data_IF_775372451847
#
_entry.id   IF_775372451847
#
_cell.length_a   1.000
_cell.length_b   1.000
_cell.length_c   1.000
_cell.angle_alpha   90.00
_cell.angle_beta   90.00
_cell.angle_gamma   90.00
#
_symmetry.space_group_name_H-M   'P 1'
#
loop_
_entity.id
_entity.type
_entity.pdbx_description
1 polymer ?
#
# COMPACT_ATOMS: atom_id res chain seq x y z
N UNK A 1 10.63 31.10 9.23
CA UNK A 1 10.21 29.86 8.78
C UNK A 1 9.47 29.71 8.09
N UNK A 2 10.16 29.17 6.71
CA UNK A 2 8.98 29.12 5.09
C UNK A 2 8.29 27.78 5.74
N UNK A 3 6.88 27.64 5.87
CA UNK A 3 6.19 26.67 5.56
C UNK A 3 6.19 25.86 4.85
N UNK A 4 6.98 25.20 4.24
CA UNK A 4 6.50 24.11 2.78
C UNK A 4 5.45 23.55 2.86
N UNK A 5 4.44 23.84 2.80
CA UNK A 5 3.13 23.10 2.40
C UNK A 5 3.34 22.41 0.78
N UNK A 6 4.08 20.63 1.66
CA UNK A 6 3.83 19.38 0.58
C UNK A 6 2.59 19.63 0.05
N UNK A 7 2.31 20.77 -1.09
CA UNK A 7 1.34 20.37 -1.99
C UNK A 7 1.60 18.77 -2.99
N UNK A 8 1.25 17.70 -2.82
CA UNK A 8 1.98 16.36 -3.63
C UNK A 8 0.40 16.47 -4.66
N UNK A 9 1.05 17.39 -5.50
CA UNK A 9 0.40 17.32 -7.39
C UNK A 9 0.59 16.25 -7.42
N UNK A 10 -0.52 15.27 -7.45
CA UNK A 10 -0.58 14.03 -8.37
C UNK A 10 -0.85 14.79 -9.52
N UNK A 11 0.03 15.06 -10.63
CA UNK A 11 -0.35 15.63 -11.74
C UNK A 11 -0.80 14.02 -12.70
N UNK A 12 -1.70 13.82 -12.62
CA UNK A 12 -2.24 12.63 -13.53
C UNK A 12 -1.96 13.11 -14.90
N UNK A 13 -1.12 12.54 -15.55
CA UNK A 13 -0.59 12.56 -16.57
C UNK A 13 -1.34 11.54 -17.62
N UNK A 14 -2.75 11.80 -18.31
CA UNK A 14 -2.94 10.87 -19.44
C UNK A 14 -2.13 10.68 -20.16
N UNK A 15 -1.69 9.15 -19.69
CA UNK A 15 -0.87 8.57 -20.79
C UNK A 15 -2.42 7.24 -20.81
N UNK A 16 -2.51 7.36 -22.13
CA UNK A 16 -2.97 6.19 -23.08
C UNK A 16 -3.37 4.66 -22.28
N UNK A 17 -4.99 4.78 -22.27
CA UNK A 17 -5.75 3.67 -21.23
C UNK A 17 -5.37 2.28 -22.02
N UNK A 18 -4.08 1.74 -21.29
CA UNK A 18 -4.14 0.31 -21.20
C UNK A 18 -5.10 0.22 -20.05
N UNK A 19 -6.16 -0.27 -20.29
CA UNK A 19 -6.85 -1.77 -19.49
C UNK A 19 -5.59 -2.24 -18.57
N UNK A 20 -6.17 -1.93 -17.69
CA UNK A 20 -4.99 -2.64 -16.23
C UNK A 20 -5.50 -4.20 -16.17
N UNK A 21 -4.79 -5.14 -17.36
CA UNK A 21 -5.63 -6.67 -17.04
C UNK A 21 -4.92 -7.24 -15.70
N UNK A 22 -6.34 -7.51 -14.66
CA UNK A 22 -5.69 -8.50 -13.33
C UNK A 22 -5.74 -9.62 -13.80
N UNK A 23 -5.80 -9.94 -15.09
CA UNK A 23 -6.08 -11.58 -15.25
C UNK A 23 -4.26 -11.94 -15.81
N UNK A 24 -3.66 -11.56 -14.51
CA UNK A 24 -1.97 -11.93 -14.56
C UNK A 24 -1.68 -13.22 -14.42
N UNK A 25 -1.59 -14.03 -15.85
CA UNK A 25 -1.08 -15.71 -15.48
C UNK A 25 0.25 -15.78 -15.04
N UNK A 26 0.31 -16.74 -13.57
CA UNK A 26 1.67 -16.93 -13.03
C UNK A 26 2.24 -17.83 -14.01
N UNK A 27 3.08 -17.47 -14.01
CA UNK A 27 4.57 -17.93 -14.66
C UNK A 27 5.79 -18.73 -13.89
N UNK A 28 6.84 -19.33 -14.84
CA UNK A 28 7.91 -20.11 -13.48
C UNK A 28 8.52 -19.05 -13.51
N UNK A 29 8.67 -18.20 -14.16
CA UNK A 29 9.57 -17.08 -14.19
C UNK A 29 9.10 -15.95 -13.30
N UNK A 30 7.93 -15.77 -12.98
CA UNK A 30 7.62 -14.94 -11.98
C UNK A 30 7.78 -15.62 -10.31
N UNK A 31 7.77 -16.83 -10.40
CA UNK A 31 7.72 -17.32 -9.39
C UNK A 31 9.50 -17.21 -8.90
N UNK A 32 9.94 -17.71 -10.13
CA UNK A 32 11.96 -17.09 -9.88
C UNK A 32 12.09 -15.77 -9.54
N UNK A 33 11.85 -14.96 -10.13
CA UNK A 33 11.55 -13.08 -9.84
C UNK A 33 11.10 -13.08 -8.48
N UNK A 34 9.82 -13.53 -8.00
CA UNK A 34 9.24 -12.89 -6.62
C UNK A 34 9.92 -14.67 -5.39
N UNK A 35 10.52 -15.22 -5.77
CA UNK A 35 11.11 -16.36 -4.37
C UNK A 35 11.34 -15.80 -3.61
N UNK A 36 12.21 -14.67 -3.36
CA UNK A 36 12.47 -13.84 -2.16
C UNK A 36 11.65 -12.90 -1.92
N UNK A 37 10.19 -12.79 -1.89
CA UNK A 37 9.38 -12.04 -1.45
C UNK A 37 8.29 -12.92 -1.32
N UNK A 38 7.67 -13.42 -2.01
CA UNK A 38 6.69 -14.62 -1.74
C UNK A 38 6.68 -15.73 -2.20
N UNK A 39 5.68 -16.68 -2.03
CA UNK A 39 5.34 -17.72 -2.44
C UNK A 39 4.06 -17.89 -3.04
N UNK A 40 3.21 -17.09 -2.50
CA UNK A 40 1.55 -16.77 -2.80
C UNK A 40 1.66 -16.27 -4.17
N UNK A 41 0.68 -17.11 -4.99
CA UNK A 41 0.38 -16.59 -6.63
C UNK A 41 -0.84 -15.36 -6.70
N UNK A 42 -1.36 -14.86 -5.06
CA UNK A 42 -2.28 -13.11 -5.34
C UNK A 42 -1.42 -12.64 -5.23
N UNK A 43 -0.57 -12.56 -4.06
CA UNK A 43 0.75 -11.66 -3.73
C UNK A 43 1.60 -10.77 -5.10
N UNK A 44 1.89 -12.35 -5.81
CA UNK A 44 2.84 -12.35 -7.18
C UNK A 44 1.98 -11.34 -8.00
N UNK A 45 0.82 -11.39 -8.32
CA UNK A 45 -0.41 -10.75 -9.39
C UNK A 45 -0.64 -9.48 -8.89
N UNK A 46 -0.79 -9.41 -7.39
CA UNK A 46 -1.22 -8.07 -6.67
C UNK A 46 0.38 -7.38 -6.68
N UNK A 47 1.88 -7.71 -6.27
CA UNK A 47 3.06 -6.38 -6.75
C UNK A 47 3.41 -6.27 -8.29
N UNK A 48 2.86 -7.36 -9.13
CA UNK A 48 2.79 -7.20 -10.65
C UNK A 48 1.37 -5.85 -10.73
N UNK A 49 1.24 -5.78 -10.75
CA UNK A 49 -0.21 -4.51 -10.46
C UNK A 49 0.33 -3.39 -10.36
N UNK A 50 1.16 -3.37 -9.53
CA UNK A 50 1.36 -1.81 -8.98
C UNK A 50 2.52 -1.09 -10.26
N UNK A 51 3.28 -2.61 -10.69
CA UNK A 51 3.64 -2.15 -11.26
C UNK A 51 3.18 -0.94 -12.72
N UNK A 52 2.11 -1.08 -13.23
CA UNK A 52 1.64 -0.17 -13.87
C UNK A 52 0.24 1.05 -13.51
N UNK A 53 0.65 0.92 -11.88
CA UNK A 53 0.28 2.07 -11.54
C UNK A 53 0.65 2.74 -10.84
N UNK A 54 0.23 3.90 -10.10
CA UNK A 54 0.68 4.91 -9.42
C UNK A 54 1.59 4.45 -8.21
N UNK A 55 1.58 3.08 -7.92
CA UNK A 55 2.10 2.58 -7.00
C UNK A 55 3.24 1.88 -7.16
N UNK A 56 3.91 2.20 -8.24
CA UNK A 56 5.58 1.68 -9.19
C UNK A 56 6.56 2.01 -8.02
N UNK A 57 6.34 2.45 -7.26
CA UNK A 57 7.78 2.85 -6.12
C UNK A 57 7.65 1.72 -5.20
N UNK A 58 6.05 1.72 -5.01
CA UNK A 58 6.31 0.57 -3.41
C UNK A 58 6.40 -1.04 -4.40
N UNK A 59 5.84 -0.95 -5.63
CA UNK A 59 6.49 -2.39 -6.79
C UNK A 59 8.11 -2.49 -6.23
N UNK A 60 8.82 -1.01 -6.53
CA UNK A 60 10.30 -1.07 -6.94
C UNK A 60 10.67 -1.41 -5.46
N UNK A 61 10.15 -0.76 -4.57
CA UNK A 61 10.60 -0.86 -3.20
C UNK A 61 10.13 -2.35 -2.49
N UNK A 62 9.51 -3.22 -2.58
CA UNK A 62 9.33 -4.41 -2.43
C UNK A 62 10.17 -5.58 -3.12
N UNK A 63 10.85 -4.96 -4.41
CA UNK A 63 11.62 -5.82 -5.14
C UNK A 63 13.36 -5.40 -5.05
N UNK A 64 13.74 -4.26 -3.82
CA UNK A 64 14.81 -4.64 -3.07
C UNK A 64 15.28 -3.02 -3.17
N UNK A 65 14.90 -1.88 -4.16
CA UNK A 65 14.85 -0.70 -4.31
C UNK A 65 14.15 -0.04 -2.95
N UNK A 66 14.51 -0.01 -2.29
CA UNK A 66 14.49 0.59 -0.76
C UNK A 66 15.83 0.35 0.19
N UNK A 67 15.41 1.48 1.77
CA UNK A 67 16.43 1.77 2.14
C UNK A 67 17.44 0.63 2.59
N UNK A 68 16.67 -1.14 2.44
CA UNK A 68 17.90 -1.73 3.37
C UNK A 68 18.68 -2.38 1.85
N UNK A 69 18.21 -2.19 0.61
CA UNK A 69 18.70 -2.83 -0.63
C UNK A 69 18.29 -4.39 -0.60
N UNK A 70 17.15 -4.84 0.30
CA UNK A 70 16.56 -6.40 -0.17
C UNK A 70 15.34 -6.36 -0.14
N UNK A 71 14.73 -7.31 -0.99
CA UNK A 71 13.77 -7.58 -1.08
C UNK A 71 12.58 -7.48 0.11
N UNK A 72 11.39 -7.15 -0.03
CA UNK A 72 10.56 -6.90 0.73
C UNK A 72 10.19 -8.42 1.59
N UNK A 73 10.09 -9.25 2.39
CA UNK A 73 9.47 -10.66 2.21
C UNK A 73 7.61 -10.45 2.91
N UNK A 74 7.08 -11.00 2.07
CA UNK A 74 5.23 -10.66 2.49
C UNK A 74 4.79 -12.61 2.50
N UNK A 75 4.04 -12.46 3.54
CA UNK A 75 3.11 -13.21 3.65
C UNK A 75 1.72 -13.28 4.54
N UNK A 76 1.18 -13.70 4.55
CA UNK A 76 -0.02 -14.17 5.18
C UNK A 76 -0.16 -14.75 6.56
N UNK A 77 -0.31 -13.96 7.37
CA UNK A 77 -0.10 -13.95 8.82
C UNK A 77 -1.41 -13.91 9.98
N UNK A 78 -1.97 -14.34 11.12
CA UNK A 78 -2.64 -13.96 12.03
C UNK A 78 -2.06 -13.09 12.65
N UNK A 79 -2.03 -11.73 12.34
CA UNK A 79 -1.67 -10.54 13.08
C UNK A 79 -1.06 -10.38 14.62
N UNK A 80 -2.53 -11.00 15.28
CA UNK A 80 -2.54 -11.15 16.65
C UNK A 80 -1.23 -11.97 17.20
N UNK A 81 -0.87 -12.91 16.94
CA UNK A 81 0.42 -14.00 16.95
C UNK A 81 1.86 -12.99 17.50
N UNK A 82 1.79 -11.81 16.33
CA UNK A 82 2.82 -10.60 16.89
C UNK A 82 2.44 -9.84 17.81
N UNK A 83 1.26 -9.22 18.26
CA UNK A 83 0.98 -8.58 19.22
C UNK A 83 -0.86 -8.46 19.12
N UNK A 84 -1.75 -8.66 20.25
CA UNK A 84 -3.24 -9.13 20.25
C UNK A 84 -3.70 -8.00 19.83
N UNK A 85 -2.97 -6.79 20.40
CA UNK A 85 -3.69 -5.43 19.32
C UNK A 85 -3.87 -5.25 17.95
N UNK A 86 -2.96 -6.16 16.92
CA UNK A 86 -3.09 -6.14 15.72
C UNK A 86 -3.85 -7.28 15.35
N UNK A 87 -4.79 -7.72 16.08
CA UNK A 87 -5.67 -8.49 15.57
C UNK A 87 -6.87 -8.33 14.10
N UNK A 88 -7.23 -6.82 14.48
CA UNK A 88 -8.15 -6.06 13.44
C UNK A 88 -7.28 -5.08 12.57
N UNK A 89 -5.95 -5.45 12.36
CA UNK A 89 -5.56 -4.55 11.32
C UNK A 89 -5.45 -5.56 10.37
N UNK A 90 -5.40 -4.75 9.18
CA UNK A 90 -5.24 -5.84 7.99
C UNK A 90 -4.03 -6.14 7.43
N UNK A 91 -3.13 -5.29 7.45
CA UNK A 91 -1.84 -5.59 7.10
C UNK A 91 -0.97 -4.62 8.05
N UNK A 92 0.21 -4.89 7.80
CA UNK A 92 1.48 -4.56 8.87
C UNK A 92 2.84 -4.33 8.50
N UNK A 93 3.82 -3.24 8.06
CA UNK A 93 4.74 -3.04 7.32
C UNK A 93 5.74 -2.85 8.83
N UNK A 94 6.80 -3.77 8.75
CA UNK A 94 7.56 -4.57 9.90
C UNK A 94 8.99 -4.46 9.23
N UNK A 95 10.04 -3.60 10.24
CA UNK A 95 11.54 -3.58 10.18
C UNK A 95 11.92 -4.27 11.21
N UNK A 96 12.64 -5.66 10.89
CA UNK A 96 13.24 -6.60 11.99
C UNK A 96 14.84 -6.27 11.58
N UNK A 97 15.30 -5.39 12.04
CA UNK A 97 16.87 -5.92 11.99
C UNK A 97 16.97 -5.26 10.44
N UNK A 98 17.51 -5.59 9.78
CA UNK A 98 18.24 -5.08 8.67
C UNK A 98 17.07 -5.82 7.25
N UNK A 99 15.78 -6.47 7.75
CA UNK A 99 15.13 -7.12 6.66
C UNK A 99 13.73 -5.74 6.74
N UNK A 100 12.85 -6.04 5.74
CA UNK A 100 11.54 -5.88 5.43
C UNK A 100 10.63 -6.49 5.29
N UNK A 101 9.72 -6.49 6.35
CA UNK A 101 8.51 -7.64 6.24
C UNK A 101 7.20 -6.84 5.46
N UNK A 102 6.31 -7.35 4.81
CA UNK A 102 4.97 -7.22 5.00
C UNK A 102 4.24 -8.11 5.99
N UNK A 103 3.40 -7.79 6.82
CA UNK A 103 2.78 -9.12 7.10
C UNK A 103 1.01 -8.94 6.70
N UNK A 104 0.53 -9.65 5.84
CA UNK A 104 -1.13 -9.28 5.37
C UNK A 104 -1.81 -9.86 6.70
N UNK A 105 -2.88 -9.96 7.38
CA UNK A 105 -3.90 -10.34 8.05
C UNK A 105 -4.03 -11.46 6.90
N UNK A 106 -4.28 -12.88 7.51
CA UNK A 106 -4.60 -14.29 7.10
C UNK A 106 -6.54 -13.93 6.54
N UNK A 107 -7.16 -13.29 7.23
CA UNK A 107 -8.48 -13.14 7.11
C UNK A 107 -8.53 -12.60 5.72
N UNK A 108 -7.63 -12.13 4.71
CA UNK A 108 -7.59 -11.53 3.23
C UNK A 108 -7.08 -12.74 2.00
N UNK A 109 -6.53 -14.04 3.07
CA UNK A 109 -6.24 -14.73 1.62
C UNK A 109 -6.87 -14.84 0.41
N UNK A 110 -8.36 -14.68 0.37
CA UNK A 110 -9.65 -14.73 -0.52
C UNK A 110 -9.71 -12.87 -1.11
N UNK A 111 -9.04 -12.33 -0.79
CA UNK A 111 -9.52 -10.74 -1.36
C UNK A 111 -9.20 -10.72 -2.73
N UNK A 112 -9.63 -10.09 -3.49
CA UNK A 112 -8.99 -9.43 -4.59
C UNK A 112 -7.97 -8.65 -4.76
N UNK A 113 -6.87 -9.28 -5.86
CA UNK A 113 -5.60 -9.06 -6.23
C UNK A 113 -5.69 -7.69 -6.30
N UNK A 114 -6.43 -6.87 -6.64
CA UNK A 114 -6.66 -5.36 -6.98
C UNK A 114 -6.65 -4.47 -5.49
N UNK A 115 -7.12 -5.13 -4.28
CA UNK A 115 -7.05 -4.66 -3.07
C UNK A 115 -6.23 -5.25 -2.56
N UNK A 116 -5.30 -6.35 -2.78
CA UNK A 116 -4.08 -6.65 -2.33
C UNK A 116 -2.91 -5.69 -2.68
N UNK A 117 -3.01 -5.59 -4.46
CA UNK A 117 -2.13 -4.51 -4.48
C UNK A 117 -2.08 -2.71 -4.15
N UNK A 118 -3.31 -2.53 -3.59
CA UNK A 118 -3.56 -1.18 -2.97
C UNK A 118 -3.10 -1.30 -1.29
N UNK A 119 -3.10 -1.88 -0.45
CA UNK A 119 -3.09 -2.51 0.54
C UNK A 119 -1.01 -2.79 0.63
N UNK A 120 -0.65 -3.44 -0.21
CA UNK A 120 0.68 -3.60 -0.75
C UNK A 120 1.62 -2.22 -0.92
N UNK A 121 0.76 -1.02 -1.88
CA UNK A 121 1.18 0.00 -2.02
C UNK A 121 1.43 1.07 -0.82
N UNK A 122 0.58 0.96 0.39
CA UNK A 122 1.01 1.19 1.24
C UNK A 122 2.37 0.60 2.20
N UNK A 123 2.14 -0.64 2.71
CA UNK A 123 2.82 -1.21 3.76
C UNK A 123 4.17 -0.89 2.92
N UNK A 124 4.68 -1.04 1.51
CA UNK A 124 5.90 -1.07 1.12
C UNK A 124 6.51 0.71 1.55
N UNK A 125 5.45 1.34 1.81
CA UNK A 125 6.03 2.58 2.18
C UNK A 125 7.02 3.13 3.83
N UNK A 126 6.42 1.85 4.33
CA UNK A 126 6.81 1.78 5.89
C UNK A 126 8.54 0.97 5.97
N UNK A 127 9.44 1.43 5.85
CA UNK A 127 11.09 1.22 5.63
C UNK A 127 12.02 1.49 6.69
N UNK A 128 11.49 1.58 7.99
CA UNK A 128 12.07 2.40 9.16
C UNK A 128 11.35 1.34 10.11
N UNK A 129 11.91 1.77 11.67
CA UNK A 129 11.34 1.35 12.39
C UNK A 129 10.77 2.50 13.36
N UNK A 130 10.33 3.82 12.70
CA UNK A 130 9.62 4.81 13.70
C UNK A 130 8.88 5.32 12.11
N UNK A 131 7.75 5.48 12.65
CA UNK A 131 6.36 6.12 12.04
C UNK A 131 5.88 7.28 12.21
N UNK A 132 5.35 8.17 11.09
CA UNK A 132 4.78 9.34 11.36
C UNK A 132 3.21 9.67 10.63
N UNK A 133 2.78 10.43 10.78
CA UNK A 133 1.80 11.11 10.76
C UNK A 133 1.47 11.61 8.93
N UNK A 134 2.97 11.75 8.60
CA UNK A 134 3.14 12.27 6.94
C UNK A 134 3.61 10.84 6.47
N UNK A 135 3.94 9.98 6.92
CA UNK A 135 4.39 8.77 6.75
C UNK A 135 2.74 8.20 6.06
N UNK A 136 2.02 8.04 7.55
CA UNK A 136 0.76 7.44 7.26
C UNK A 136 -0.34 8.26 6.42
N UNK A 137 -0.07 9.65 6.20
CA UNK A 137 -1.05 10.40 5.18
C UNK A 137 -0.35 10.18 3.88
N UNK A 138 0.66 9.73 3.48
CA UNK A 138 1.28 9.56 2.55
C UNK A 138 0.82 8.34 1.98
N UNK A 139 1.04 7.09 2.78
CA UNK A 139 0.88 5.86 2.21
C UNK A 139 -0.91 5.41 2.38
N UNK A 140 -1.47 6.03 2.96
CA UNK A 140 -2.70 6.10 2.63
C UNK A 140 -3.31 6.62 1.67
N UNK A 141 -2.86 7.51 1.39
CA UNK A 141 -2.92 8.66 -0.14
C UNK A 141 -2.73 7.64 -1.32
N UNK A 142 -1.47 7.01 -0.89
CA UNK A 142 -1.15 6.15 -2.38
C UNK A 142 -1.84 5.27 -2.74
N UNK A 143 -2.56 4.26 -1.15
CA UNK A 143 -3.42 3.35 -1.64
C UNK A 143 -4.49 3.59 -2.36
N UNK A 144 -5.08 4.62 -1.38
CA UNK A 144 -6.41 5.26 -2.26
C UNK A 144 -6.06 5.55 -3.77
N UNK A 145 -5.01 5.98 -3.77
CA UNK A 145 -4.68 6.51 -5.43
C UNK A 145 -4.68 5.12 -6.47
N UNK A 146 -4.01 4.68 -5.92
CA UNK A 146 -3.80 2.67 -6.73
C UNK A 146 -5.14 2.07 -6.78
N UNK A 147 -6.05 2.22 -5.78
CA UNK A 147 -7.40 1.81 -5.65
C UNK A 147 -8.27 2.37 -6.84
N UNK A 148 -8.38 3.90 -6.69
CA UNK A 148 -9.02 4.70 -7.64
C UNK A 148 -8.44 4.21 -9.01
N UNK A 149 -6.92 4.00 -9.22
CA UNK A 149 -6.88 3.73 -10.99
C UNK A 149 -7.14 1.95 -11.09
N UNK A 150 -7.35 1.38 -10.32
CA UNK A 150 -7.30 0.01 -10.54
C UNK A 150 -9.13 0.05 -10.71
N UNK A 151 -9.75 0.89 -10.25
CA UNK A 151 -11.67 0.47 -10.22
C UNK A 151 -12.03 1.41 -11.57
N UNK A 152 -11.21 2.51 -11.83
CA UNK A 152 -11.62 3.48 -12.62
C UNK A 152 -12.19 2.55 -13.97
N UNK A 153 -11.82 2.06 -14.59
CA UNK A 153 -11.87 0.95 -16.16
C UNK A 153 -12.66 -0.41 -15.33
N UNK A 154 -12.66 -0.67 -14.41
CA UNK A 154 -13.44 -1.86 -13.97
C UNK A 154 -14.20 -1.33 -12.56
N UNK A 155 -15.34 -1.08 -12.32
CA UNK A 155 -16.42 -0.42 -11.52
C UNK A 155 -16.99 -1.56 -10.64
N UNK A 156 -16.84 -2.67 -11.35
CA UNK A 156 -16.95 -4.03 -10.54
C UNK A 156 -16.70 -4.52 -9.53
N UNK A 157 -15.16 -4.22 -9.13
CA UNK A 157 -14.30 -4.26 -8.23
C UNK A 157 -14.64 -3.75 -6.94
N UNK A 158 -15.47 -2.75 -7.19
CA UNK A 158 -16.05 -2.04 -5.87
C UNK A 158 -16.80 -2.42 -5.39
N UNK A 159 -17.61 -3.72 -6.18
CA UNK A 159 -18.87 -4.52 -5.35
C UNK A 159 -18.89 -5.42 -4.82
N UNK A 160 -17.57 -6.18 -5.03
CA UNK A 160 -17.46 -7.08 -4.62
C UNK A 160 -17.34 -7.62 -3.07
N UNK A 161 -17.95 -8.33 -2.05
CA UNK A 161 -18.31 -8.68 -0.98
C UNK A 161 -17.30 -9.06 -0.30
N UNK A 162 -16.29 -8.00 0.44
CA UNK A 162 -15.43 -8.70 0.75
C UNK A 162 -14.54 -7.49 2.08
N UNK A 163 -13.67 -7.34 3.30
CA UNK A 163 -14.02 -6.40 4.79
C UNK A 163 -12.79 -5.19 3.55
N UNK A 164 -11.83 -6.06 3.18
CA UNK A 164 -10.76 -4.95 2.42
C UNK A 164 -11.37 -4.23 0.83
N UNK A 165 -12.01 -4.71 0.45
CA UNK A 165 -12.69 -4.01 -0.37
C UNK A 165 -13.30 -2.68 0.17
N UNK A 166 -14.25 -3.34 0.76
CA UNK A 166 -14.93 -1.83 1.81
C UNK A 166 -14.15 -1.24 2.30
N UNK A 167 -12.93 -1.42 2.95
CA UNK A 167 -12.04 -0.02 3.38
C UNK A 167 -11.66 0.55 1.91
N UNK A 168 -10.77 -0.43 1.00
CA UNK A 168 -10.76 0.46 0.00
C UNK A 168 -11.72 1.61 -0.56
N UNK A 169 -12.93 1.15 -0.78
CA UNK A 169 -13.79 1.76 -1.30
C UNK A 169 -13.91 3.33 -0.52
N UNK A 170 -13.82 2.66 0.74
CA UNK A 170 -13.94 4.24 2.42
C UNK A 170 -12.83 5.33 1.96
N UNK A 171 -11.82 4.89 1.74
CA UNK A 171 -10.88 6.00 1.44
C UNK A 171 -10.16 6.40 0.03
N UNK A 172 -10.94 5.46 -1.08
CA UNK A 172 -11.16 6.27 -2.42
C UNK A 172 -12.05 7.36 -2.48
N UNK A 173 -12.94 7.39 -1.37
CA UNK A 173 -14.09 8.68 -1.40
C UNK A 173 -13.21 9.50 -0.56
N UNK A 174 -12.79 9.39 0.84
CA UNK A 174 -11.93 10.50 0.55
C UNK A 174 -11.07 10.84 -0.01
N UNK A 175 -10.28 10.09 -0.93
CA UNK A 175 -9.20 11.14 -2.29
C UNK A 175 -10.16 12.00 -2.98
N UNK A 176 -11.27 11.31 -3.49
CA UNK A 176 -12.23 11.71 -4.63
C UNK A 176 -12.69 13.09 -4.13
N UNK A 177 -12.96 12.96 -2.79
CA UNK A 177 -13.45 14.24 -1.69
C UNK A 177 -12.85 15.12 -2.01
N UNK A 178 -11.12 14.68 -1.48
CA UNK A 178 -10.32 15.99 -1.88
C UNK A 178 -9.78 16.55 -3.05
N UNK A 179 -10.07 16.28 -3.74
CA UNK A 179 -10.01 16.70 -5.26
C UNK A 179 -8.55 15.92 -5.88
N UNK A 180 -8.37 14.44 -5.19
CA UNK A 180 -7.43 13.47 -5.34
C UNK A 180 -5.67 14.48 -5.26
N UNK A 181 -6.10 14.34 -3.39
CA UNK A 181 -5.09 14.75 -3.16
C UNK A 181 -5.69 14.46 -1.85
N UNK A 182 -4.26 14.58 -0.84
CA UNK A 182 -4.46 13.81 0.76
C UNK A 182 -5.38 14.51 1.77
N UNK A 183 -5.86 15.79 1.43
CA UNK A 183 -6.64 16.78 1.94
C UNK A 183 -7.76 15.85 3.19
N UNK A 184 -8.44 14.97 2.97
CA UNK A 184 -9.53 14.48 3.53
C UNK A 184 -9.02 13.33 4.29
N UNK A 185 -7.61 12.15 3.86
CA UNK A 185 -7.14 10.96 4.10
C UNK A 185 -6.27 11.76 5.32
N UNK A 186 -5.63 13.01 4.92
CA UNK A 186 -4.63 13.42 6.52
C UNK A 186 -5.40 13.78 7.81
N UNK A 187 -7.06 14.16 7.22
CA UNK A 187 -7.82 14.51 8.70
C UNK A 187 -8.35 13.46 9.43
N UNK A 188 -8.07 12.06 8.56
CA UNK A 188 -8.68 11.09 8.58
C UNK A 188 -7.83 10.15 9.64
N UNK A 189 -6.00 10.65 8.87
CA UNK A 189 -5.02 9.68 9.82
C UNK A 189 -4.88 10.41 11.08
N UNK A 190 -4.86 12.19 11.07
CA UNK A 190 -4.49 12.40 12.37
C UNK A 190 -5.78 12.54 13.35
N UNK A 191 -7.40 12.34 12.82
CA UNK A 191 -8.08 11.40 13.62
C UNK A 191 -8.10 10.26 14.19
N UNK A 192 -7.33 9.07 13.60
CA UNK A 192 -7.41 7.77 13.49
C UNK A 192 -6.28 7.92 14.89
N UNK A 193 -7.43 7.18 16.30
CA UNK A 193 -6.64 6.54 17.76
C UNK A 193 -5.48 5.72 17.87
N UNK A 194 -5.14 4.92 16.57
CA UNK A 194 -3.89 4.42 16.38
C UNK A 194 -2.88 5.01 16.18
N UNK A 195 -3.10 6.49 15.92
CA UNK A 195 -1.95 7.70 15.07
C UNK A 195 -1.45 8.56 16.26
N UNK A 196 -2.24 8.57 17.06
CA UNK A 196 -2.99 10.19 18.26
C UNK A 196 -1.19 9.90 18.75
N UNK A 197 -0.35 9.23 18.81
CA UNK A 197 0.93 9.25 19.73
C UNK A 197 2.45 9.00 18.83
N UNK A 198 1.75 9.39 17.16
CA UNK A 198 3.01 9.32 16.08
C UNK A 198 3.60 10.67 16.23
N UNK A 199 4.58 10.81 15.60
CA UNK A 199 5.16 12.40 15.82
C UNK A 199 4.77 12.71 14.06
N UNK A 200 5.11 13.97 14.23
CA UNK A 200 4.39 14.80 12.86
C UNK A 200 5.30 14.17 11.60
N UNK A 201 6.44 13.55 11.72
CA UNK A 201 7.70 13.15 10.62
C UNK A 201 8.26 12.11 11.33
N UNK A 202 9.00 11.84 10.39
CA UNK A 202 10.20 10.60 10.63
C UNK A 202 11.23 10.54 9.83
N UNK A 203 12.42 10.28 10.32
CA UNK A 203 14.12 10.52 9.03
C UNK A 203 14.28 9.65 8.38
N UNK A 204 13.68 8.60 8.32
CA UNK A 204 13.42 7.38 7.39
C UNK A 204 12.37 7.78 6.29
N UNK A 205 11.67 8.02 6.29
CA UNK A 205 10.27 8.61 5.63
C UNK A 205 11.04 10.02 4.63
N UNK A 206 11.70 10.49 5.30
CA UNK A 206 11.98 12.09 4.59
C UNK A 206 13.14 11.82 3.82
N UNK A 207 13.71 10.51 4.27
CA UNK A 207 15.07 10.29 3.13
C UNK A 207 14.67 9.72 1.95
N UNK A 208 13.46 9.62 1.80
CA UNK A 208 12.66 9.02 1.04
C UNK A 208 12.01 9.86 -0.32
N UNK A 209 11.91 10.50 0.14
CA UNK A 209 10.82 12.07 -0.60
C UNK A 209 12.55 13.10 -1.29
#
# INVERSE_FOLDING_TARGET
MKKIILSILFMLSVNSCFALDSNIQITEEMHKKYKHVTTEDNVIRAVELLKNTTGKYSHDAILGKNLTNKPIKIEFLNLSTINPQYENFDALGWKKKKNLYIYINEKHKDAPVEALSAILAHEAIHQDETNSLNEETYAWTLEAAVWTQLTEDNNTLESISHPLVDRENVIKQLFIRGNYTSKYINKFVISNKGYQNLPERSVGFEELL
#
